data_IF_902231671217
#
_entry.id   IF_902231671217
#
_cell.length_a   1.000
_cell.length_b   1.000
_cell.length_c   1.000
_cell.angle_alpha   90.00
_cell.angle_beta   90.00
_cell.angle_gamma   90.00
#
_symmetry.space_group_name_H-M   'P 1'
#
loop_
_entity.id
_entity.type
_entity.pdbx_description
1 polymer ?
#
# COMPACT_ATOMS: atom_id res chain seq x y z
N UNK A 1 13.89 -1.96 -30.14
CA UNK A 1 14.75 -2.89 -30.85
C UNK A 1 14.99 -2.63 -32.28
N UNK A 2 15.71 -1.68 -32.73
CA UNK A 2 16.01 -1.34 -34.04
C UNK A 2 17.31 -2.14 -34.19
N UNK A 3 17.15 -2.76 -35.16
CA UNK A 3 18.40 -3.55 -35.88
C UNK A 3 18.41 -3.15 -36.93
N UNK A 4 19.37 -2.50 -37.64
CA UNK A 4 19.87 -1.59 -38.90
C UNK A 4 20.87 -2.88 -39.16
N UNK A 5 20.58 -2.76 -40.07
CA UNK A 5 21.58 -3.32 -41.49
C UNK A 5 22.40 -2.36 -42.27
N UNK A 6 23.56 -2.72 -42.21
CA UNK A 6 24.90 -1.41 -43.00
C UNK A 6 24.35 -1.71 -44.25
N UNK A 7 24.06 -2.88 -44.75
CA UNK A 7 24.04 -2.87 -46.18
C UNK A 7 22.68 -2.84 -46.88
N UNK A 8 21.07 -2.92 -46.40
CA UNK A 8 20.15 -2.54 -46.21
C UNK A 8 19.14 -3.76 -46.42
N UNK A 9 20.02 -5.00 -46.29
CA UNK A 9 19.27 -6.66 -46.54
C UNK A 9 18.27 -6.58 -45.60
N UNK A 10 17.35 -7.59 -45.73
CA UNK A 10 16.00 -7.84 -45.17
C UNK A 10 16.48 -9.17 -44.08
N UNK A 11 16.22 -7.94 -43.01
CA UNK A 11 16.57 -9.02 -41.78
C UNK A 11 15.22 -9.90 -41.18
N UNK A 12 15.90 -11.58 -41.13
CA UNK A 12 15.39 -12.28 -40.17
C UNK A 12 15.57 -12.26 -38.69
N UNK A 13 14.63 -12.12 -37.88
CA UNK A 13 14.58 -12.13 -36.58
C UNK A 13 13.91 -13.36 -36.00
N UNK A 14 14.55 -14.34 -35.21
CA UNK A 14 13.88 -15.58 -34.64
C UNK A 14 13.98 -15.40 -33.08
N UNK A 15 13.12 -15.99 -32.54
CA UNK A 15 13.24 -16.43 -31.25
C UNK A 15 13.75 -17.90 -30.46
N UNK A 16 14.83 -17.98 -30.21
CA UNK A 16 15.30 -19.28 -29.77
C UNK A 16 15.22 -19.86 -28.34
N UNK A 17 15.12 -18.73 -27.88
CA UNK A 17 14.59 -19.19 -26.03
C UNK A 17 13.68 -18.29 -25.86
N UNK A 18 12.08 -18.59 -26.12
CA UNK A 18 10.94 -17.31 -25.49
C UNK A 18 10.69 -18.21 -23.98
N UNK A 19 10.36 -17.81 -23.34
CA UNK A 19 9.43 -17.94 -22.02
C UNK A 19 7.89 -18.04 -22.18
N UNK A 20 7.53 -19.28 -21.56
CA UNK A 20 5.84 -19.86 -21.93
C UNK A 20 5.09 -18.78 -22.20
N UNK A 21 5.25 -18.30 -21.41
CA UNK A 21 4.08 -16.71 -20.97
C UNK A 21 4.69 -15.47 -22.26
N UNK A 22 5.48 -15.74 -23.32
CA UNK A 22 5.94 -14.87 -23.87
C UNK A 22 5.92 -15.37 -25.26
N UNK A 23 5.16 -14.38 -26.34
CA UNK A 23 5.09 -14.74 -27.40
C UNK A 23 6.39 -13.63 -28.14
N UNK A 24 6.47 -14.14 -29.41
CA UNK A 24 7.51 -13.37 -30.51
C UNK A 24 7.09 -13.21 -31.74
N UNK A 25 6.23 -12.06 -32.60
CA UNK A 25 5.71 -11.82 -33.52
C UNK A 25 6.14 -10.85 -34.19
N UNK A 26 6.56 -10.41 -35.65
CA UNK A 26 6.62 -8.57 -35.95
C UNK A 26 7.82 -8.67 -35.36
N UNK A 27 8.98 -8.36 -34.39
CA UNK A 27 10.16 -8.08 -33.69
C UNK A 27 9.42 -7.64 -32.25
N UNK A 28 8.25 -8.05 -32.07
CA UNK A 28 7.89 -7.60 -30.71
C UNK A 28 7.36 -9.08 -29.83
N UNK A 29 8.41 -8.85 -28.42
CA UNK A 29 7.97 -9.53 -27.60
C UNK A 29 6.60 -9.23 -26.47
N UNK A 30 5.74 -9.77 -26.50
CA UNK A 30 4.26 -9.76 -25.87
C UNK A 30 3.86 -10.91 -25.40
N UNK A 31 3.52 -10.61 -23.64
CA UNK A 31 2.80 -11.51 -23.16
C UNK A 31 2.34 -10.78 -21.25
N UNK A 32 1.68 -11.80 -20.75
CA UNK A 32 1.88 -11.85 -19.33
C UNK A 32 2.03 -12.85 -18.60
N UNK A 33 2.65 -12.28 -17.55
CA UNK A 33 3.20 -13.19 -16.88
C UNK A 33 2.38 -13.59 -15.37
N UNK A 34 1.65 -14.78 -15.25
CA UNK A 34 1.17 -15.19 -13.71
C UNK A 34 1.86 -15.39 -12.77
N UNK A 35 1.10 -15.76 -11.90
CA UNK A 35 2.19 -16.10 -10.63
C UNK A 35 2.56 -17.22 -10.38
N UNK A 36 2.61 -18.26 -11.64
CA UNK A 36 3.55 -19.28 -11.30
C UNK A 36 4.99 -18.86 -12.21
N UNK A 37 4.96 -17.75 -13.34
CA UNK A 37 6.35 -17.53 -13.99
C UNK A 37 6.94 -16.56 -12.67
N UNK A 38 6.69 -16.55 -11.30
CA UNK A 38 7.96 -15.92 -10.69
C UNK A 38 9.29 -16.22 -10.28
N UNK A 39 10.02 -15.33 -10.60
CA UNK A 39 11.79 -15.42 -10.87
C UNK A 39 12.50 -14.69 -12.12
N UNK A 40 13.62 -15.80 -12.52
CA UNK A 40 14.31 -14.99 -13.59
C UNK A 40 14.17 -15.79 -14.73
N UNK A 41 13.86 -15.46 -15.66
CA UNK A 41 13.58 -16.17 -17.58
C UNK A 41 14.30 -15.55 -18.20
N UNK A 42 14.95 -16.38 -18.45
CA UNK A 42 16.27 -15.81 -20.13
C UNK A 42 15.05 -15.59 -21.47
N UNK A 43 15.85 -14.96 -22.13
CA UNK A 43 15.38 -14.70 -23.46
C UNK A 43 16.63 -14.75 -23.98
N UNK A 44 16.27 -15.71 -25.53
CA UNK A 44 17.35 -15.76 -26.42
C UNK A 44 16.95 -15.34 -28.09
N UNK A 45 16.92 -13.73 -28.66
CA UNK A 45 16.54 -13.55 -30.39
C UNK A 45 18.04 -13.72 -31.17
N UNK A 46 17.99 -14.52 -32.19
CA UNK A 46 18.87 -14.17 -33.31
C UNK A 46 18.35 -13.20 -34.25
N UNK A 47 19.29 -12.37 -35.06
CA UNK A 47 18.76 -12.02 -36.30
C UNK A 47 19.90 -11.91 -37.09
N UNK A 48 19.40 -12.31 -38.75
CA UNK A 48 20.38 -12.56 -39.52
C UNK A 48 20.22 -12.03 -41.01
N UNK A 49 21.05 -11.50 -41.39
CA UNK A 49 20.97 -11.20 -43.04
C UNK A 49 20.95 -12.29 -44.28
N UNK A 50 21.33 -13.89 -43.64
CA UNK A 50 20.94 -15.09 -44.54
C UNK A 50 22.74 -15.15 -44.47
N UNK A 51 23.58 -14.16 -43.90
CA UNK A 51 25.12 -14.17 -44.23
C UNK A 51 25.82 -14.44 -43.06
N UNK A 52 25.48 -13.17 -42.02
CA UNK A 52 25.81 -13.80 -40.72
C UNK A 52 24.77 -13.36 -39.84
N UNK A 53 24.83 -13.91 -38.52
CA UNK A 53 24.16 -14.12 -37.15
C UNK A 53 24.36 -13.35 -36.13
N UNK A 54 23.47 -12.43 -35.23
CA UNK A 54 23.50 -11.72 -34.31
C UNK A 54 22.93 -12.55 -33.23
N UNK A 55 23.58 -12.45 -31.95
CA UNK A 55 22.66 -12.97 -31.01
C UNK A 55 22.74 -11.67 -30.14
N UNK A 56 21.25 -11.56 -29.79
CA UNK A 56 21.03 -11.00 -28.31
C UNK A 56 20.45 -11.83 -26.85
N UNK A 57 21.10 -11.81 -25.79
CA UNK A 57 20.84 -12.67 -24.81
C UNK A 57 20.04 -12.09 -23.54
N UNK A 58 19.08 -11.99 -22.98
CA UNK A 58 19.01 -10.99 -21.91
C UNK A 58 17.93 -11.46 -20.83
N UNK A 59 17.85 -11.36 -19.38
CA UNK A 59 16.95 -11.71 -18.63
C UNK A 59 15.47 -11.08 -18.23
N UNK A 60 14.39 -11.36 -18.04
CA UNK A 60 13.10 -10.83 -17.45
C UNK A 60 12.95 -11.34 -16.18
N UNK A 61 13.03 -10.49 -15.32
CA UNK A 61 12.64 -10.67 -13.34
C UNK A 61 11.39 -10.76 -14.12
N UNK A 62 10.36 -11.68 -13.03
CA UNK A 62 8.90 -11.82 -12.73
C UNK A 62 9.16 -11.60 -11.51
N UNK A 63 8.17 -10.42 -11.02
CA UNK A 63 7.73 -10.69 -9.46
C UNK A 63 6.76 -10.48 -9.23
N UNK A 64 6.06 -11.00 -7.66
CA UNK A 64 5.26 -10.87 -7.48
C UNK A 64 4.09 -9.87 -7.46
N UNK A 65 3.31 -9.73 -7.87
CA UNK A 65 2.07 -7.83 -7.48
C UNK A 65 2.31 -7.47 -6.47
N UNK A 66 2.38 -6.10 -6.06
CA UNK A 66 2.56 -5.34 -4.82
C UNK A 66 0.84 -5.80 -4.21
N UNK A 67 1.19 -6.48 -2.89
CA UNK A 67 -0.18 -6.34 -2.32
C UNK A 67 -0.22 -4.85 -1.74
N UNK A 68 -1.16 -3.65 -2.35
CA UNK A 68 -1.41 -2.35 -2.07
C UNK A 68 -2.61 -2.91 -0.44
N UNK A 69 -2.23 -2.47 0.84
CA UNK A 69 -3.23 -2.55 2.00
C UNK A 69 -4.26 -2.62 1.58
N UNK A 70 -5.64 -3.18 1.76
CA UNK A 70 -6.99 -2.74 1.32
C UNK A 70 -7.42 -2.20 2.91
N UNK A 71 -8.06 -1.02 2.71
CA UNK A 71 -8.44 -0.62 4.39
C UNK A 71 -10.11 -1.52 3.98
N UNK A 72 -9.96 -2.13 5.50
CA UNK A 72 -11.21 -2.68 5.69
C UNK A 72 -12.02 -2.08 6.71
N UNK A 73 -11.98 -0.40 6.96
CA UNK A 73 -13.21 0.17 7.44
C UNK A 73 -14.07 0.79 6.44
N UNK A 74 -15.22 0.68 5.85
CA UNK A 74 -16.13 1.12 5.66
C UNK A 74 -16.38 2.73 5.69
N UNK A 75 -16.52 3.40 4.10
CA UNK A 75 -16.85 4.54 4.23
C UNK A 75 -15.84 5.63 5.60
N UNK A 76 -14.75 5.40 5.49
CA UNK A 76 -13.77 5.74 6.49
C UNK A 76 -13.98 7.55 7.14
N UNK A 77 -13.96 8.05 5.63
CA UNK A 77 -14.28 9.89 6.00
C UNK A 77 -15.52 10.12 5.99
N UNK A 78 -16.67 9.29 6.02
CA UNK A 78 -18.18 9.80 5.86
C UNK A 78 -18.56 10.43 5.01
N UNK A 79 -17.85 10.60 3.92
CA UNK A 79 -18.31 11.14 2.69
C UNK A 79 -19.91 10.54 1.92
N UNK A 80 -20.02 9.10 2.10
CA UNK A 80 -21.02 8.63 2.14
C UNK A 80 -21.87 8.21 3.05
N UNK A 81 -22.15 9.33 4.02
CA UNK A 81 -23.26 9.62 5.34
C UNK A 81 -22.49 8.76 6.18
N UNK A 82 -23.53 7.99 6.74
CA UNK A 82 -23.27 7.14 7.86
C UNK A 82 -23.08 5.54 7.33
N UNK A 83 -23.42 5.63 5.88
CA UNK A 83 -23.55 3.98 5.72
C UNK A 83 -22.03 2.82 6.05
N UNK A 84 -22.14 2.20 6.33
CA UNK A 84 -21.74 0.97 7.18
C UNK A 84 -20.93 1.35 8.92
N UNK A 85 -21.40 2.23 9.53
CA UNK A 85 -21.44 2.99 10.84
C UNK A 85 -23.17 2.66 11.26
N UNK A 86 -22.45 2.41 12.75
CA UNK A 86 -23.66 2.62 13.25
C UNK A 86 -23.83 3.48 14.41
N UNK A 87 -24.41 4.99 13.67
CA UNK A 87 -24.10 6.23 14.75
C UNK A 87 -25.63 5.86 15.63
N UNK A 88 -25.26 6.35 16.74
CA UNK A 88 -26.82 6.41 17.46
C UNK A 88 -27.02 7.50 17.38
N UNK A 89 -28.88 7.90 17.28
CA UNK A 89 -29.94 8.71 17.10
C UNK A 89 -29.37 9.66 18.38
N UNK A 90 -29.80 11.09 18.02
CA UNK A 90 -29.85 11.89 19.59
C UNK A 90 -28.77 13.13 19.13
N UNK A 91 -28.61 13.62 17.94
CA UNK A 91 -28.00 14.70 17.72
C UNK A 91 -26.52 15.46 18.87
N UNK A 92 -26.13 14.49 19.21
CA UNK A 92 -24.45 14.74 19.39
C UNK A 92 -23.99 13.91 18.90
N UNK A 93 -24.33 13.11 18.15
CA UNK A 93 -23.32 12.47 16.56
C UNK A 93 -23.97 13.03 15.23
N UNK A 94 -22.99 13.39 14.63
CA UNK A 94 -23.62 14.17 12.77
C UNK A 94 -22.13 13.67 12.03
N UNK A 95 -22.65 13.55 11.03
CA UNK A 95 -22.09 13.59 9.90
C UNK A 95 -21.83 14.71 9.44
N UNK A 96 -20.74 16.25 9.65
CA UNK A 96 -20.67 17.35 9.54
C UNK A 96 -19.76 18.16 8.35
N UNK A 97 -20.05 18.88 7.39
CA UNK A 97 -19.30 19.64 6.58
C UNK A 97 -18.42 20.90 6.96
N UNK A 98 -18.29 21.11 8.44
CA UNK A 98 -17.71 21.62 8.82
C UNK A 98 -16.20 22.11 8.64
N UNK A 99 -15.51 20.98 8.81
CA UNK A 99 -14.17 20.70 8.54
C UNK A 99 -13.87 18.93 8.23
N UNK A 100 -13.09 19.16 7.70
CA UNK A 100 -12.40 17.43 7.10
C UNK A 100 -10.81 17.55 6.77
N UNK A 101 -9.80 16.73 6.75
CA UNK A 101 -8.86 16.20 6.66
C UNK A 101 -8.69 16.40 4.91
N UNK A 102 -9.99 15.62 4.26
CA UNK A 102 -10.06 15.44 2.64
C UNK A 102 -11.28 15.40 2.39
N UNK A 103 -11.58 15.35 0.93
CA UNK A 103 -13.24 15.70 0.84
C UNK A 103 -13.84 16.69 1.41
N UNK A 104 -15.18 16.56 1.51
CA UNK A 104 -16.01 17.65 2.32
C UNK A 104 -16.39 17.20 3.73
N UNK A 105 -16.52 16.05 4.46
CA UNK A 105 -17.25 15.21 5.52
C UNK A 105 -16.27 15.04 6.21
N UNK A 106 -16.88 14.98 7.34
CA UNK A 106 -16.14 14.03 9.22
C UNK A 106 -17.35 13.99 9.70
N UNK A 107 -16.67 12.64 11.11
CA UNK A 107 -17.58 12.72 12.36
C UNK A 107 -17.55 13.59 13.00
N UNK A 108 -18.25 14.48 13.28
CA UNK A 108 -18.52 15.25 14.77
C UNK A 108 -19.67 15.04 15.59
N UNK A 109 -18.42 14.91 17.02
CA UNK A 109 -19.30 14.61 18.10
C UNK A 109 -19.36 16.13 18.83
N UNK A 110 -20.53 16.37 19.53
CA UNK A 110 -21.38 17.99 20.17
C UNK A 110 -21.58 17.02 21.08
N UNK A 111 -21.72 17.85 22.33
CA UNK A 111 -23.13 17.86 23.33
C UNK A 111 -23.80 18.23 22.54
N UNK A 112 -25.07 17.50 23.57
CA UNK A 112 -26.90 18.09 23.27
C UNK A 112 -26.87 17.30 25.08
N UNK A 113 -27.36 18.73 25.24
CA UNK A 113 -27.90 18.47 27.01
C UNK A 113 -28.89 17.41 26.93
N UNK A 114 -28.34 16.30 27.81
CA UNK A 114 -28.78 15.59 28.46
C UNK A 114 -29.75 14.17 27.98
N UNK A 115 -28.76 14.01 26.71
CA UNK A 115 -28.72 12.81 25.82
C UNK A 115 -28.06 11.36 26.25
N UNK A 116 -28.65 10.39 26.80
CA UNK A 116 -27.60 9.43 27.13
C UNK A 116 -26.89 8.78 25.57
N UNK A 117 -25.69 9.06 25.97
CA UNK A 117 -24.73 8.43 24.83
C UNK A 117 -24.84 7.02 24.62
N UNK A 118 -24.68 6.55 23.59
CA UNK A 118 -24.36 5.02 23.13
C UNK A 118 -22.99 5.38 22.25
N UNK A 119 -22.51 4.66 22.16
CA UNK A 119 -20.74 4.71 21.19
C UNK A 119 -21.66 4.59 19.60
N UNK A 120 -20.67 5.72 19.11
CA UNK A 120 -21.24 5.74 17.26
C UNK A 120 -19.83 4.10 16.95
N UNK A 121 -20.37 2.84 16.71
CA UNK A 121 -19.55 1.45 16.34
C UNK A 121 -19.59 1.43 15.34
N UNK A 122 -18.31 0.72 14.84
CA UNK A 122 -18.49 0.00 13.63
C UNK A 122 -17.53 -1.46 13.95
N UNK A 123 -18.43 -2.51 13.19
CA UNK A 123 -17.73 -3.71 13.01
C UNK A 123 -16.89 -4.59 12.00
N UNK A 124 -15.44 -4.75 12.20
CA UNK A 124 -14.76 -4.75 10.84
C UNK A 124 -14.37 -6.40 11.14
N UNK A 125 -14.72 -6.82 9.96
CA UNK A 125 -14.08 -8.49 9.87
C UNK A 125 -12.64 -8.41 9.68
N UNK A 126 -11.89 -9.74 10.69
CA UNK A 126 -10.18 -9.54 10.82
C UNK A 126 -9.87 -11.07 10.82
N UNK A 127 -8.86 -11.23 10.09
CA UNK A 127 -8.35 -12.37 10.23
C UNK A 127 -7.71 -12.57 11.41
N UNK A 128 -7.91 -13.96 12.46
CA UNK A 128 -7.21 -13.71 13.90
C UNK A 128 -5.48 -14.16 13.71
N UNK A 129 -4.74 -13.38 14.90
CA UNK A 129 -3.44 -13.73 14.64
C UNK A 129 -3.19 -12.99 14.10
N UNK A 130 -3.07 -12.02 13.18
CA UNK A 130 -2.87 -11.03 12.39
C UNK A 130 -2.83 -9.48 13.05
N UNK A 131 -1.74 -8.97 12.47
CA UNK A 131 -1.14 -7.38 12.77
C UNK A 131 -1.99 -6.51 11.59
N UNK A 132 -2.48 -5.59 11.93
CA UNK A 132 -2.84 -4.63 11.63
C UNK A 132 -2.69 -3.19 11.52
N UNK A 133 -2.13 -2.11 11.16
CA UNK A 133 -2.07 -0.51 10.99
C UNK A 133 -3.34 -0.18 11.25
N UNK A 134 -3.91 0.34 12.32
CA UNK A 134 -5.16 1.11 12.80
C UNK A 134 -4.20 2.43 12.83
N UNK A 135 -5.53 3.37 12.15
CA UNK A 135 -5.22 5.06 11.91
C UNK A 135 -6.28 5.80 12.07
N UNK A 136 -6.60 7.21 12.19
CA UNK A 136 -7.35 7.71 12.41
C UNK A 136 -6.66 9.56 12.83
N UNK A 137 -7.64 10.41 12.08
CA UNK A 137 -7.25 11.95 12.23
C UNK A 137 -8.54 12.67 13.10
N UNK A 138 -7.86 13.69 14.19
CA UNK A 138 -8.60 13.71 14.98
C UNK A 138 -8.31 15.57 14.85
N UNK A 139 -9.47 16.65 14.79
CA UNK A 139 -9.58 17.59 15.17
C UNK A 139 -10.26 18.20 16.22
N UNK A 140 -9.49 18.37 17.80
CA UNK A 140 -9.95 18.69 18.81
C UNK A 140 -9.81 20.34 19.06
N UNK A 141 -9.76 21.26 18.77
CA UNK A 141 -9.68 22.59 18.87
C UNK A 141 -10.59 23.51 19.63
N UNK A 142 -12.23 22.90 19.47
CA UNK A 142 -13.17 23.67 20.14
C UNK A 142 -13.77 22.81 21.34
N UNK A 143 -13.47 21.44 21.91
CA UNK A 143 -13.72 21.24 23.45
C UNK A 143 -12.86 21.75 24.58
N UNK A 144 -14.44 21.92 25.27
CA UNK A 144 -13.88 23.00 26.75
C UNK A 144 -14.17 21.98 27.86
N UNK A 145 -14.89 20.88 27.94
CA UNK A 145 -14.88 20.05 29.15
C UNK A 145 -15.29 19.01 28.61
N UNK A 146 -14.96 17.45 29.86
CA UNK A 146 -15.33 16.47 29.32
C UNK A 146 -13.96 15.70 29.42
N UNK A 147 -14.58 14.41 28.34
CA UNK A 147 -13.43 13.47 27.18
C UNK A 147 -14.25 12.74 26.16
N UNK A 148 -13.58 12.78 25.04
CA UNK A 148 -13.85 12.15 24.42
C UNK A 148 -13.09 10.74 24.06
N UNK A 149 -13.76 9.65 23.57
CA UNK A 149 -12.78 8.68 23.30
C UNK A 149 -13.06 7.64 22.37
N UNK A 150 -11.97 7.28 21.75
CA UNK A 150 -11.88 6.10 20.68
C UNK A 150 -11.47 5.13 21.24
N UNK A 151 -12.46 3.46 21.35
CA UNK A 151 -11.57 2.42 21.67
C UNK A 151 -12.04 1.28 20.71
N UNK A 152 -11.79 -0.15 20.89
CA UNK A 152 -11.93 -1.01 20.52
C UNK A 152 -12.89 -2.31 21.09
N UNK A 153 -13.57 -1.39 22.07
CA UNK A 153 -14.69 -2.66 22.82
C UNK A 153 -14.25 -3.29 23.79
N UNK A 154 -13.08 -2.12 24.43
CA UNK A 154 -12.82 -2.83 26.01
C UNK A 154 -12.19 -3.93 25.79
N UNK A 155 -11.48 -4.22 24.29
CA UNK A 155 -10.88 -5.83 24.17
C UNK A 155 -8.89 -5.55 23.67
N UNK A 156 -8.22 -5.11 24.74
CA UNK A 156 -7.22 -4.81 24.57
C UNK A 156 -6.84 -6.39 24.66
N UNK A 157 -5.82 -6.25 23.27
CA UNK A 157 -5.06 -7.76 23.73
C UNK A 157 -3.59 -7.68 24.55
N UNK A 158 -3.18 -8.64 24.61
CA UNK A 158 -1.80 -8.74 25.22
C UNK A 158 -0.51 -7.60 25.29
N UNK A 159 -0.94 -6.95 23.99
CA UNK A 159 0.46 -6.24 23.75
C UNK A 159 -0.31 -4.67 23.44
N UNK A 160 -1.29 -4.41 23.31
CA UNK A 160 -1.89 -2.83 22.85
C UNK A 160 -3.06 -2.11 23.66
N UNK A 161 -3.12 -1.23 24.65
CA UNK A 161 -4.38 -0.54 24.48
C UNK A 161 -4.35 0.64 23.45
N UNK A 162 -5.18 -0.14 22.90
CA UNK A 162 -5.82 1.22 21.26
C UNK A 162 -6.63 2.56 22.16
N UNK A 163 -7.19 2.28 23.06
CA UNK A 163 -7.62 3.00 23.69
C UNK A 163 -7.19 4.75 23.53
N UNK A 164 -7.66 5.97 23.07
CA UNK A 164 -7.29 7.27 22.73
C UNK A 164 -8.04 7.52 23.71
N UNK A 165 -7.91 9.01 24.37
CA UNK A 165 -8.84 9.83 25.43
C UNK A 165 -8.44 11.68 24.75
N UNK A 166 -9.81 11.85 24.18
CA UNK A 166 -9.47 13.12 24.29
C UNK A 166 -9.99 14.12 25.27
N UNK A 167 -8.72 14.95 25.77
CA UNK A 167 -9.72 16.29 26.50
C UNK A 167 -9.44 17.60 26.00
N UNK A 168 -9.67 18.81 26.78
CA UNK A 168 -9.93 19.76 26.14
C UNK A 168 -8.16 20.36 26.29
N UNK A 169 -7.37 20.47 24.94
CA UNK A 169 -6.27 21.37 24.27
C UNK A 169 -5.58 20.06 23.51
N UNK A 170 -6.12 18.87 23.41
CA UNK A 170 -5.38 17.70 22.65
C UNK A 170 -5.91 18.26 21.33
N UNK A 171 -5.01 17.81 20.17
CA UNK A 171 -5.23 17.35 19.20
C UNK A 171 -5.89 18.85 18.52
N UNK A 172 -4.98 20.02 18.76
CA UNK A 172 -6.02 21.60 18.52
C UNK A 172 -5.70 21.88 17.17
N UNK A 173 -4.89 20.85 15.85
CA UNK A 173 -5.25 20.93 14.80
C UNK A 173 -5.04 19.31 14.35
N UNK A 174 -6.16 19.18 13.00
CA UNK A 174 -5.72 17.57 12.23
C UNK A 174 -4.45 16.98 12.59
N UNK A 175 -4.50 16.01 13.75
CA UNK A 175 -3.48 15.23 14.03
C UNK A 175 -4.00 13.88 13.61
N UNK A 176 -2.80 13.18 13.23
CA UNK A 176 -2.89 11.63 12.60
C UNK A 176 -2.46 10.57 14.38
N UNK A 177 -3.20 9.74 14.52
CA UNK A 177 -2.84 8.90 15.16
C UNK A 177 -3.04 7.69 14.93
N UNK A 178 -2.10 6.91 14.93
CA UNK A 178 -1.77 5.34 14.56
C UNK A 178 -1.13 4.43 15.52
N UNK A 179 -1.27 2.94 15.10
CA UNK A 179 -0.47 2.25 16.08
C UNK A 179 -0.91 0.20 15.19
N UNK A 180 -0.03 0.00 15.72
CA UNK A 180 -0.28 -1.76 15.23
C UNK A 180 -1.04 -2.25 16.35
N UNK A 181 -2.01 -2.97 16.19
CA UNK A 181 -3.24 -3.93 16.37
C UNK A 181 -3.15 -4.88 16.21
N UNK A 182 -2.73 -6.23 16.94
CA UNK A 182 -2.75 -7.96 16.76
C UNK A 182 -4.68 -8.02 17.38
N UNK A 183 -5.01 -8.79 16.19
CA UNK A 183 -6.16 -9.54 16.49
C UNK A 183 -6.28 -10.60 17.58
N UNK A 184 -5.43 -10.98 17.75
CA UNK A 184 -5.38 -12.43 18.91
C UNK A 184 -6.23 -13.82 18.10
N UNK A 185 -7.47 -13.77 18.90
CA UNK A 185 -7.99 -14.70 18.71
C UNK A 185 -9.54 -14.29 18.37
N UNK A 186 -9.33 -12.75 17.89
CA UNK A 186 -10.58 -12.04 17.71
C UNK A 186 -10.48 -12.64 15.78
N UNK A 187 -12.06 -12.33 15.58
CA UNK A 187 -12.23 -12.05 14.10
C UNK A 187 -13.37 -11.07 13.74
N UNK A 188 -13.56 -10.49 14.66
CA UNK A 188 -13.47 -9.27 14.39
C UNK A 188 -13.60 -8.20 15.36
N UNK A 189 -13.19 -6.79 14.59
CA UNK A 189 -12.79 -5.31 15.62
C UNK A 189 -13.97 -4.48 15.43
N UNK A 190 -13.83 -4.09 16.91
CA UNK A 190 -15.53 -3.49 16.89
C UNK A 190 -15.13 -1.88 16.99
N UNK A 191 -15.15 -0.92 16.45
CA UNK A 191 -14.48 0.63 16.70
C UNK A 191 -15.75 0.94 17.34
N UNK A 192 -15.54 2.21 18.68
CA UNK A 192 -16.29 2.24 19.37
C UNK A 192 -15.94 4.14 19.51
N UNK A 193 -16.77 4.82 19.47
CA UNK A 193 -16.06 6.13 19.71
C UNK A 193 -17.77 6.74 20.19
N UNK A 194 -17.16 8.05 21.42
CA UNK A 194 -17.67 7.89 22.13
C UNK A 194 -17.58 9.49 23.43
N UNK A 195 -18.68 10.10 24.42
CA UNK A 195 -17.98 11.12 24.78
C UNK A 195 -17.77 9.88 26.25
N UNK A 196 -17.54 11.20 27.06
CA UNK A 196 -18.23 10.90 28.76
C UNK A 196 -19.20 11.01 28.92
N UNK A 197 -20.05 11.29 29.90
CA UNK A 197 -22.05 11.79 29.80
C UNK A 197 -22.22 12.64 29.22
N UNK A 198 -23.01 12.92 28.76
CA UNK A 198 -23.26 14.27 27.88
C UNK A 198 -23.38 15.42 29.02
N UNK A 199 -23.25 15.01 29.94
CA UNK A 199 -23.51 16.29 31.07
C UNK A 199 -22.05 16.66 31.24
N UNK A 200 -20.85 15.97 31.10
CA UNK A 200 -19.50 16.44 31.60
C UNK A 200 -19.00 16.88 30.48
N UNK A 201 -19.48 16.64 28.88
CA UNK A 201 -18.95 16.84 27.70
C UNK A 201 -19.59 18.20 27.11
N UNK A 202 -18.40 18.69 26.75
CA UNK A 202 -18.58 20.34 26.07
C UNK A 202 -18.08 20.58 25.04
N UNK A 203 -18.63 21.51 23.98
CA UNK A 203 -17.48 21.48 22.57
C UNK A 203 -17.68 20.14 21.79
N UNK A 204 -16.71 20.76 20.89
CA UNK A 204 -16.94 20.02 19.46
C UNK A 204 -15.39 19.33 19.16
N UNK A 205 -15.62 18.31 18.99
CA UNK A 205 -14.37 17.01 18.33
C UNK A 205 -14.89 16.43 17.14
N UNK A 206 -13.79 16.30 15.90
CA UNK A 206 -14.37 15.66 14.74
C UNK A 206 -12.74 14.76 14.45
N UNK A 207 -13.56 13.69 13.83
CA UNK A 207 -12.84 12.31 13.34
C UNK A 207 -12.62 12.26 12.45
N UNK A 208 -12.06 11.84 11.40
CA UNK A 208 -11.99 11.61 10.07
C UNK A 208 -10.58 10.44 9.53
N UNK A 209 -10.84 9.93 8.26
CA UNK A 209 -9.44 9.24 7.29
C UNK A 209 -9.23 8.18 8.73
N UNK A 210 -10.90 7.38 8.27
CA UNK A 210 -10.23 5.98 9.16
C UNK A 210 -9.51 4.80 8.64
N UNK A 211 -8.59 4.21 8.91
CA UNK A 211 -7.26 3.04 8.37
C UNK A 211 -7.31 1.86 9.19
N UNK A 212 -7.89 0.83 8.92
CA UNK A 212 -7.23 -0.53 9.25
C UNK A 212 -6.93 -1.45 8.22
N UNK A 213 -5.56 -1.46 7.93
CA UNK A 213 -5.01 -2.24 6.76
C UNK A 213 -4.11 -3.33 7.03
N UNK A 214 -4.07 -4.71 6.96
CA UNK A 214 -3.52 -5.71 7.03
C UNK A 214 -2.09 -5.07 7.15
N UNK A 215 -0.94 -5.57 7.88
CA UNK A 215 0.43 -5.48 7.79
C UNK A 215 0.45 -6.56 7.59
N UNK A 216 0.62 -7.45 6.05
CA UNK A 216 0.93 -8.57 5.44
C UNK A 216 2.71 -8.50 5.91
N UNK A 217 3.09 -9.90 6.51
CA UNK A 217 4.29 -10.16 6.51
C UNK A 217 5.41 -10.52 5.25
N UNK A 218 4.56 -9.87 3.98
CA UNK A 218 4.91 -9.73 2.69
C UNK A 218 5.93 -8.85 1.95
N UNK A 219 6.98 -9.29 2.02
CA UNK A 219 7.93 -8.73 1.31
C UNK A 219 7.74 -7.68 -0.18
N UNK A 220 7.58 -6.49 -0.30
CA UNK A 220 7.51 -6.16 -1.34
C UNK A 220 8.70 -6.54 -2.83
N UNK A 221 8.77 -6.44 -3.82
CA UNK A 221 9.50 -6.40 -4.76
C UNK A 221 10.22 -5.61 -4.69
N UNK A 222 11.86 -5.96 -5.05
CA UNK A 222 12.91 -5.18 -4.91
C UNK A 222 12.79 -4.65 -6.24
N UNK A 223 13.10 -2.74 -6.33
CA UNK A 223 13.16 -2.47 -7.96
C UNK A 223 14.77 -2.27 -7.93
N UNK A 224 15.20 -2.33 -9.74
CA UNK A 224 16.19 -2.30 -9.79
C UNK A 224 16.31 -1.08 -10.37
N UNK A 225 17.56 0.01 -10.08
CA UNK A 225 17.23 1.74 -10.28
C UNK A 225 18.52 2.22 -11.12
N UNK A 226 19.35 0.86 -11.20
CA UNK A 226 20.28 1.48 -12.03
C UNK A 226 20.34 1.35 -13.67
N UNK A 227 20.47 2.18 -14.72
CA UNK A 227 20.49 1.60 -15.89
C UNK A 227 22.10 1.55 -16.61
N UNK A 228 22.13 -0.25 -17.76
CA UNK A 228 23.39 -0.05 -18.01
C UNK A 228 23.82 0.92 -19.29
N UNK A 229 24.72 0.62 -19.50
CA UNK A 229 25.22 1.49 -20.98
C UNK A 229 25.22 0.04 -22.00
N UNK A 230 24.30 1.01 -23.13
CA UNK A 230 24.65 -0.28 -24.46
C UNK A 230 25.74 -0.34 -24.81
N UNK A 231 26.80 0.33 -24.87
CA UNK A 231 27.93 0.18 -25.50
C UNK A 231 29.10 0.40 -25.12
N UNK A 232 29.79 -0.64 -25.36
CA UNK A 232 31.31 -0.35 -25.27
C UNK A 232 32.28 -0.56 -26.37
N UNK A 233 33.50 0.24 -26.40
CA UNK A 233 34.58 0.50 -27.55
C UNK A 233 35.62 -0.30 -27.60
N UNK A 234 36.23 -0.52 -28.04
CA UNK A 234 37.37 -1.92 -27.89
C UNK A 234 38.77 -1.09 -27.47
N UNK A 235 39.24 -1.85 -26.74
CA UNK A 235 40.79 -1.74 -25.87
C UNK A 235 40.01 -0.32 -24.64
N UNK A 236 38.57 -0.55 -24.07
CA UNK A 236 38.13 0.73 -22.90
C UNK A 236 37.36 -0.56 -21.85
N UNK A 237 37.42 0.05 -21.06
CA UNK A 237 37.13 -0.59 -19.73
C UNK A 237 35.81 -0.46 -19.94
N UNK A 238 34.58 -1.44 -19.52
CA UNK A 238 33.55 -0.81 -19.19
C UNK A 238 33.36 -1.27 -18.10
N UNK A 239 32.19 -0.76 -17.27
CA UNK A 239 32.06 -1.33 -15.95
C UNK A 239 30.70 -0.80 -15.62
N UNK A 240 29.62 -1.37 -15.31
CA UNK A 240 28.35 -0.91 -14.40
C UNK A 240 28.05 -1.57 -13.21
N UNK A 241 27.35 -0.88 -12.59
CA UNK A 241 26.91 -1.23 -11.18
C UNK A 241 25.58 -1.43 -11.03
N UNK A 242 24.62 -2.83 -10.25
CA UNK A 242 23.57 -2.71 -10.12
C UNK A 242 23.29 -2.40 -8.86
N UNK A 243 22.29 -1.29 -9.06
CA UNK A 243 21.72 -0.63 -7.93
C UNK A 243 20.44 -0.59 -7.94
N UNK A 244 19.75 -1.65 -6.28
CA UNK A 244 18.35 -1.63 -6.21
C UNK A 244 17.74 -0.98 -4.93
N UNK A 245 16.62 -1.17 -5.30
CA UNK A 245 16.03 -0.47 -3.34
C UNK A 245 15.24 -1.28 -3.61
N UNK A 246 14.86 -1.74 -1.52
CA UNK A 246 13.47 -2.71 -1.47
C UNK A 246 12.78 -1.81 -0.08
N UNK A 247 11.36 -1.75 -0.61
CA UNK A 247 10.77 -0.74 0.21
C UNK A 247 11.04 -0.83 1.74
N UNK A 248 10.87 -2.38 2.27
CA UNK A 248 10.56 -3.12 3.18
C UNK A 248 12.67 -3.24 3.32
N UNK A 249 13.45 -2.78 2.63
CA UNK A 249 15.09 -2.86 3.31
C UNK A 249 15.57 -4.55 3.63
N UNK A 250 14.41 -5.52 2.47
CA UNK A 250 14.82 -6.67 2.69
C UNK A 250 16.64 -7.02 2.12
N UNK A 251 17.10 -8.13 2.93
CA UNK A 251 18.14 -8.60 2.07
C UNK A 251 18.41 -8.45 0.60
N UNK A 252 18.66 -7.91 -0.49
CA UNK A 252 19.07 -8.15 -1.57
C UNK A 252 19.57 -8.77 -2.54
N UNK A 253 19.31 -10.11 -3.10
CA UNK A 253 20.40 -10.84 -3.72
C UNK A 253 20.75 -10.30 -4.81
N UNK A 254 21.33 -10.20 -5.41
CA UNK A 254 21.80 -9.82 -6.93
C UNK A 254 22.38 -11.15 -7.46
N UNK A 255 21.80 -11.52 -8.65
CA UNK A 255 22.58 -13.09 -9.41
C UNK A 255 22.49 -12.45 -10.98
N UNK A 256 23.13 -13.19 -11.44
CA UNK A 256 23.80 -12.75 -12.67
C UNK A 256 24.18 -14.55 -13.40
N UNK A 257 23.39 -14.10 -14.76
CA UNK A 257 23.32 -15.76 -15.76
C UNK A 257 24.36 -15.10 -16.98
N UNK A 258 24.48 -14.30 -17.45
CA UNK A 258 25.03 -14.38 -18.62
C UNK A 258 26.50 -13.00 -18.41
N UNK A 259 27.57 -13.36 -17.94
CA UNK A 259 28.72 -12.41 -17.91
C UNK A 259 29.17 -12.26 -19.09
N UNK A 260 29.41 -11.73 -20.14
CA UNK A 260 30.10 -12.04 -21.31
C UNK A 260 31.78 -12.16 -20.69
N UNK A 261 32.49 -13.15 -21.23
CA UNK A 261 33.83 -13.43 -20.77
C UNK A 261 34.64 -12.74 -20.91
N UNK A 262 34.34 -11.45 -21.18
CA UNK A 262 35.25 -10.36 -21.42
C UNK A 262 34.98 -9.38 -20.12
N UNK A 263 34.05 -9.83 -19.02
CA UNK A 263 33.63 -8.82 -18.29
C UNK A 263 34.05 -9.24 -17.20
N UNK A 264 35.05 -9.37 -16.54
CA UNK A 264 35.42 -9.85 -15.42
C UNK A 264 35.08 -8.78 -14.02
#
# INVERSE_FOLDING_TARGET
MEAVDPDADSLTVIGTTIPSWLSFSDRVLSGTPTALDEGVHSVHLSVTDGSVTVDQEFNIAVFPALVVPVNLIVNPSFESGTTGWNVPGGGWVSVSTDTSTNGISSLRLSSESNVLISATTQEVPVTSNTNYELSFWVLNAAQTSGTAVFDLSDKPTAQTETQQTFSPGTASVWTRYSGIWNSGSETVMKIRIFTTPSADFSGTIYFDEFSLSEISAENAAPVITSVAGSTAYLDQWYRTTVVAVDEEESPLVFSGVSIPDWLD
#
